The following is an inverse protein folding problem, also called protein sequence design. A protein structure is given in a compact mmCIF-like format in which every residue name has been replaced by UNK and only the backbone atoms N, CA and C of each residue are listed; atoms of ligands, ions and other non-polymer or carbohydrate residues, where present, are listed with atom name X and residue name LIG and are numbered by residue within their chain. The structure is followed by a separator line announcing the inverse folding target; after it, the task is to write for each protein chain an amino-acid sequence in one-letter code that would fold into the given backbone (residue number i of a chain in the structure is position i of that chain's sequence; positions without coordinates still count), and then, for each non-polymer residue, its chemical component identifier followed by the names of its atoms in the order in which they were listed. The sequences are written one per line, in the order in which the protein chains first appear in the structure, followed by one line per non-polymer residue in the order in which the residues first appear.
data_IF_282016162686
#
_entry.id   IF_282016162686
#
_cell.length_a   1.000
_cell.length_b   1.000
_cell.length_c   1.000
_cell.angle_alpha   90.00
_cell.angle_beta   90.00
_cell.angle_gamma   90.00
#
_symmetry.space_group_name_H-M   'P 1'
#
loop_
_entity.id
_entity.type
_entity.pdbx_description
1 polymer ?
#
# COMPACT_ATOMS: atom_id res chain seq x y z
N UNK A 1 5.04 9.94 -8.99
CA UNK A 1 6.15 10.63 -9.54
C UNK A 1 7.15 10.21 -9.49
N UNK A 2 8.13 9.54 -8.62
CA UNK A 2 9.33 8.70 -8.98
C UNK A 2 9.66 8.07 -9.99
N UNK A 3 8.44 7.54 -10.58
CA UNK A 3 8.42 6.72 -11.59
C UNK A 3 7.95 6.88 -13.08
N UNK A 4 7.64 8.64 -12.83
CA UNK A 4 7.09 9.14 -14.45
C UNK A 4 8.46 9.24 -14.68
N UNK A 5 9.52 9.71 -14.38
CA UNK A 5 11.07 10.37 -14.53
C UNK A 5 11.31 9.08 -15.79
N UNK A 6 11.07 8.19 -15.12
CA UNK A 6 12.31 6.98 -16.32
C UNK A 6 11.13 7.11 -17.62
N UNK A 7 9.84 6.87 -17.62
CA UNK A 7 8.60 6.61 -18.50
C UNK A 7 8.94 7.60 -19.34
N UNK A 8 9.08 8.68 -18.66
CA UNK A 8 8.60 9.78 -19.85
C UNK A 8 9.95 9.90 -20.42
N UNK A 9 11.29 9.43 -19.77
CA UNK A 9 12.40 9.43 -20.72
C UNK A 9 12.50 8.70 -21.65
N UNK A 10 12.16 7.51 -21.27
CA UNK A 10 11.94 6.55 -22.29
C UNK A 10 11.20 6.85 -23.54
N UNK A 11 9.79 7.00 -23.35
CA UNK A 11 9.04 7.86 -24.30
C UNK A 11 9.05 8.87 -25.20
N UNK A 12 10.27 9.57 -24.71
CA UNK A 12 11.09 11.04 -25.31
C UNK A 12 11.96 10.15 -26.47
N UNK A 13 12.82 9.46 -25.90
CA UNK A 13 14.08 8.44 -26.52
C UNK A 13 13.77 7.66 -27.70
N UNK A 14 12.00 6.81 -27.44
CA UNK A 14 12.00 6.07 -28.17
C UNK A 14 10.94 6.76 -29.18
N UNK A 15 10.30 7.59 -28.85
CA UNK A 15 9.46 8.69 -30.21
C UNK A 15 8.88 9.30 -30.15
N UNK A 16 10.61 10.67 -29.47
CA UNK A 16 10.26 11.79 -29.75
C UNK A 16 9.60 12.93 -29.37
N UNK A 17 9.19 13.77 -30.19
CA UNK A 17 7.72 14.76 -29.78
C UNK A 17 6.94 14.42 -30.39
N UNK A 18 6.95 12.96 -31.08
CA UNK A 18 5.38 12.88 -31.90
C UNK A 18 4.31 12.89 -30.75
N UNK A 19 3.32 12.60 -31.51
CA UNK A 19 1.81 12.01 -30.89
C UNK A 19 1.52 11.11 -30.05
N UNK A 20 2.19 10.00 -30.86
CA UNK A 20 2.88 8.64 -29.30
C UNK A 20 3.25 8.65 -28.19
N UNK A 21 4.06 9.64 -27.86
CA UNK A 21 4.23 10.55 -26.73
C UNK A 21 3.88 10.94 -26.19
N UNK A 22 3.23 12.33 -26.71
CA UNK A 22 1.97 12.60 -25.73
C UNK A 22 0.83 11.53 -25.60
N UNK A 23 0.35 10.58 -26.22
CA UNK A 23 -0.57 9.37 -26.23
C UNK A 23 0.05 8.50 -24.35
N UNK A 24 1.12 8.52 -25.07
CA UNK A 24 1.99 7.99 -23.62
C UNK A 24 1.80 9.02 -22.28
N UNK A 25 1.85 9.68 -22.39
CA UNK A 25 2.42 10.21 -20.89
C UNK A 25 0.62 10.69 -20.65
N UNK A 26 0.01 11.29 -21.39
CA UNK A 26 -1.52 11.66 -21.23
C UNK A 26 -2.00 10.24 -20.02
N UNK A 27 -1.75 9.09 -21.33
CA UNK A 27 -2.11 7.11 -20.21
C UNK A 27 -1.47 7.25 -19.18
N UNK A 28 -0.45 7.19 -18.96
CA UNK A 28 0.20 7.38 -17.90
C UNK A 28 -0.03 8.20 -16.91
N UNK A 29 -0.28 9.72 -17.51
CA UNK A 29 -0.85 10.44 -16.44
C UNK A 29 -2.20 9.97 -15.77
N UNK A 30 -2.98 9.46 -16.38
CA UNK A 30 -4.51 8.81 -15.91
C UNK A 30 -4.15 7.71 -14.95
N UNK A 31 -3.50 6.34 -15.55
CA UNK A 31 -2.91 5.89 -14.26
C UNK A 31 -2.29 6.07 -13.06
N UNK A 32 -1.04 7.49 -13.44
CA UNK A 32 -0.86 7.07 -12.08
C UNK A 32 -1.55 8.45 -10.96
N UNK A 33 -3.12 9.26 -11.77
CA UNK A 33 -3.54 9.66 -11.35
C UNK A 33 -4.43 9.12 -10.38
N UNK A 34 -5.07 7.68 -11.16
CA UNK A 34 -5.75 6.32 -10.82
C UNK A 34 -5.14 6.08 -9.28
N UNK A 35 -4.05 5.52 -9.77
CA UNK A 35 -3.36 4.66 -8.71
C UNK A 35 -3.04 5.22 -7.29
N UNK A 36 -2.70 6.72 -7.45
CA UNK A 36 -2.38 7.44 -6.03
C UNK A 36 -3.51 8.00 -5.55
N UNK A 37 -4.90 8.49 -6.10
CA UNK A 37 -5.58 9.34 -5.65
C UNK A 37 -6.60 8.02 -5.18
N UNK A 38 -6.97 6.83 -6.14
CA UNK A 38 -7.77 6.15 -5.77
C UNK A 38 -7.38 4.67 -5.07
N UNK A 39 -6.90 4.17 -6.10
CA UNK A 39 -6.37 2.89 -5.82
C UNK A 39 -6.04 2.68 -4.57
N UNK A 40 -4.63 3.17 -3.82
CA UNK A 40 -4.00 3.44 -2.99
C UNK A 40 -5.09 3.53 -1.90
N UNK A 41 -5.70 4.45 -1.45
CA UNK A 41 -6.57 4.88 -0.47
C UNK A 41 -7.77 3.33 -0.74
N UNK A 42 -8.41 3.22 -1.92
CA UNK A 42 -9.35 2.22 -1.84
C UNK A 42 -8.06 0.90 -0.92
N UNK A 43 -7.27 0.55 -1.56
CA UNK A 43 -7.20 -0.54 -1.14
C UNK A 43 -6.27 -0.99 0.36
N UNK A 44 -6.06 0.36 0.83
CA UNK A 44 -5.18 0.34 2.09
C UNK A 44 -6.62 1.07 3.42
N UNK A 45 -7.51 1.48 2.41
CA UNK A 45 -9.22 1.52 3.56
C UNK A 45 -9.18 0.30 4.28
N UNK A 46 -8.98 -0.83 3.35
CA UNK A 46 -9.43 -2.38 3.64
C UNK A 46 -8.80 -2.54 4.01
N UNK A 47 -7.13 -2.65 4.34
CA UNK A 47 -6.19 -3.34 4.29
C UNK A 47 -5.79 -2.83 6.29
N UNK A 48 -6.17 -1.58 6.62
CA UNK A 48 -5.73 -0.58 7.39
C UNK A 48 -6.32 0.05 8.50
N UNK A 49 -7.40 -0.52 8.76
CA UNK A 49 -8.30 0.09 10.27
C UNK A 49 -7.52 0.11 11.38
N UNK A 50 -6.20 0.18 11.34
CA UNK A 50 -5.58 -0.13 12.40
C UNK A 50 -5.85 1.54 13.32
N UNK A 51 -5.92 0.96 14.38
CA UNK A 51 -6.13 1.62 15.94
C UNK A 51 -4.94 2.77 15.81
N UNK A 52 -4.65 3.68 16.06
CA UNK A 52 -3.48 4.52 16.57
C UNK A 52 -2.52 4.08 17.73
N UNK A 53 -3.12 3.40 18.49
CA UNK A 53 -2.37 2.89 19.76
C UNK A 53 -1.91 1.68 19.11
N UNK A 54 -2.04 0.74 17.86
CA UNK A 54 -1.45 -0.15 18.17
C UNK A 54 0.06 0.02 17.28
N UNK A 55 0.38 1.19 16.89
CA UNK A 55 1.03 2.13 15.91
C UNK A 55 1.93 2.27 16.86
N UNK A 56 1.42 2.72 17.76
CA UNK A 56 2.63 3.27 19.33
C UNK A 56 2.56 2.35 19.92
N UNK A 57 2.42 1.14 20.19
CA UNK A 57 2.82 -0.43 20.41
C UNK A 57 3.89 -0.69 19.45
N UNK A 58 3.89 -0.66 18.36
CA UNK A 58 4.65 -1.49 16.74
C UNK A 58 6.03 -0.59 17.10
N UNK A 59 5.99 1.25 17.39
CA UNK A 59 6.95 1.81 17.61
C UNK A 59 7.78 1.95 18.69
N UNK A 60 7.00 1.69 19.95
CA UNK A 60 7.80 1.20 21.42
C UNK A 60 8.33 -0.24 21.17
N UNK A 61 8.04 -0.87 20.73
CA UNK A 61 8.73 -2.44 20.59
C UNK A 61 9.95 -2.21 19.68
N UNK A 62 9.70 -1.84 18.37
CA UNK A 62 10.37 -2.34 17.65
C UNK A 62 11.48 -1.04 17.48
N UNK A 63 11.16 -0.43 18.36
CA UNK A 63 11.85 1.23 18.55
C UNK A 63 13.11 0.87 19.39
N UNK A 64 12.77 0.57 20.34
CA UNK A 64 13.26 -0.29 21.47
C UNK A 64 14.52 -1.22 21.10
N UNK A 65 13.68 -2.07 20.38
CA UNK A 65 14.48 -3.70 20.00
C UNK A 65 15.73 -3.19 19.08
N UNK A 66 15.45 -2.05 17.99
CA UNK A 66 16.81 -2.03 17.12
C UNK A 66 16.82 -0.32 16.68
N UNK A 67 16.38 0.74 17.50
CA UNK A 67 16.12 2.22 17.97
C UNK A 67 16.00 2.54 16.77
N UNK A 68 16.58 3.70 15.56
CA UNK A 68 15.80 4.12 14.32
C UNK A 68 15.27 2.99 13.63
N UNK A 69 16.00 2.16 13.24
CA UNK A 69 15.86 1.38 12.17
C UNK A 69 14.45 0.59 12.78
N UNK A 70 14.17 0.16 13.71
CA UNK A 70 13.04 -0.90 14.50
C UNK A 70 12.09 0.47 14.41
N UNK A 71 12.32 2.01 14.37
CA UNK A 71 10.66 3.03 13.99
C UNK A 71 10.03 3.09 12.47
N UNK A 72 11.39 3.22 11.83
CA UNK A 72 11.21 3.07 10.48
C UNK A 72 10.46 1.90 9.92
N UNK A 73 10.77 0.71 10.25
CA UNK A 73 9.81 -0.47 9.78
C UNK A 73 8.64 -0.86 11.15
N UNK A 74 8.09 -0.26 12.15
CA UNK A 74 6.96 0.23 12.34
C UNK A 74 5.67 -0.23 11.99
N UNK A 75 5.39 0.85 11.15
CA UNK A 75 4.23 0.78 10.49
C UNK A 75 3.80 0.14 9.68
N UNK A 76 4.93 -0.82 8.38
CA UNK A 76 4.89 -2.37 7.60
C UNK A 76 4.88 -3.37 8.98
N UNK A 77 5.48 -3.28 9.74
CA UNK A 77 5.44 -4.59 10.93
C UNK A 77 4.25 -4.55 11.50
N UNK A 78 3.20 -3.36 12.01
CA UNK A 78 1.76 -3.31 12.82
C UNK A 78 0.59 -3.84 11.59
N UNK A 79 0.88 -3.16 10.62
CA UNK A 79 0.41 -3.74 9.11
C UNK A 79 0.32 -5.21 8.86
N UNK A 80 1.27 -6.02 9.05
CA UNK A 80 1.57 -7.57 8.62
C UNK A 80 1.03 -8.00 10.10
N UNK A 81 1.46 -8.15 11.18
CA UNK A 81 0.88 -8.30 12.44
C UNK A 81 -0.61 -8.63 12.47
N UNK A 82 -1.58 -7.25 12.06
CA UNK A 82 -3.07 -7.06 11.83
C UNK A 82 -3.05 -8.03 10.60
N UNK A 83 -3.13 -8.38 9.43
CA UNK A 83 -3.37 -9.01 8.07
C UNK A 83 -2.76 -10.13 8.94
N UNK A 84 -2.29 -10.64 9.27
CA UNK A 84 -2.01 -12.01 9.63
C UNK A 84 -3.09 -12.54 10.79
N UNK A 85 -3.53 -11.26 11.72
CA UNK A 85 -4.53 -11.86 12.72
C UNK A 85 -6.10 -11.79 12.37
N UNK A 86 -5.77 -11.05 11.39
CA UNK A 86 -7.80 -11.04 9.84
C UNK A 86 -7.67 -12.27 9.04
N UNK A 87 -6.49 -12.90 8.73
CA UNK A 87 -6.62 -14.05 7.87
C UNK A 87 -6.50 -15.30 8.98
N UNK A 88 -6.25 -15.37 10.40
CA UNK A 88 -6.15 -16.25 11.21
C UNK A 88 -7.97 -17.10 11.21
N UNK A 89 -7.57 -18.31 10.76
CA UNK A 89 -8.76 -19.13 10.73
C UNK A 89 -9.81 -18.93 11.96
N UNK A 90 -10.79 -18.06 11.84
CA UNK A 90 -11.67 -18.32 13.12
C UNK A 90 -12.79 -19.44 12.73
N UNK A 91 -12.58 -20.70 13.77
CA UNK A 91 -14.00 -21.67 13.75
C UNK A 91 -14.79 -20.76 14.16
N UNK A 92 -15.76 -20.41 13.55
CA UNK A 92 -17.29 -19.97 13.79
C UNK A 92 -17.91 -21.22 13.96
N UNK A 93 -18.28 -21.61 15.11
CA UNK A 93 -19.35 -22.86 15.74
C UNK A 93 -20.36 -22.49 15.18
N UNK A 94 -20.37 -23.73 14.20
CA UNK A 94 -21.57 -24.26 13.12
C UNK A 94 -22.48 -24.44 14.57
N UNK A 95 -23.39 -23.40 14.25
CA UNK A 95 -24.80 -23.45 15.43
C UNK A 95 -25.48 -24.20 14.29
N UNK A 96 -25.80 -25.86 15.36
CA UNK A 96 -26.70 -26.54 14.46
C UNK A 96 -28.34 -26.28 14.43
N UNK A 97 -29.18 -25.83 13.10
CA UNK A 97 -30.17 -25.50 13.56
C UNK A 97 -30.82 -26.61 14.20
N UNK A 98 -31.80 -26.32 14.66
CA UNK A 98 -32.37 -26.36 16.34
C UNK A 98 -33.90 -27.19 15.33
N UNK A 99 -33.76 -28.27 14.84
CA UNK A 99 -34.35 -29.19 14.75
C UNK A 99 -33.49 -30.90 14.37
#
# INVERSE_FOLDING_TARGET
MVVTVPVALIGLFQWGWSDQFIYLMIAHGVIQALDGNVLVPLLFSEAVNLHPVAIICAVLLFGGLWGFWGIFFAIPLATLFKAVLDAWPRNEPTVAPLL
#
